data_IF_475996006628
#
_entry.id   IF_475996006628
#
_cell.length_a   1.000
_cell.length_b   1.000
_cell.length_c   1.000
_cell.angle_alpha   90.00
_cell.angle_beta   90.00
_cell.angle_gamma   90.00
#
_symmetry.space_group_name_H-M   'P 1'
#
loop_
_entity.id
_entity.type
_entity.pdbx_description
1 polymer ?
#
# COMPACT_ATOMS: atom_id res chain seq x y z
N UNK A 1 -4.44 18.74 -1.19
CA UNK A 1 -3.87 17.11 -2.13
C UNK A 1 -4.79 17.11 -3.71
N UNK A 2 -4.49 16.50 -4.30
CA UNK A 2 -5.22 16.20 -5.43
C UNK A 2 -4.22 15.50 -6.84
N UNK A 3 -5.43 14.44 -6.71
CA UNK A 3 -5.42 13.29 -7.70
C UNK A 3 -4.73 13.31 -9.01
N UNK A 4 -3.99 12.66 -9.94
CA UNK A 4 -3.03 12.51 -10.71
C UNK A 4 -3.16 11.49 -11.30
N UNK A 5 -3.19 11.51 -13.00
CA UNK A 5 -2.80 10.05 -13.24
C UNK A 5 -1.70 9.52 -13.37
N UNK A 6 -1.46 8.54 -13.69
CA UNK A 6 -0.17 7.29 -13.67
C UNK A 6 0.61 7.53 -14.44
N UNK A 7 0.20 8.10 -15.81
CA UNK A 7 1.45 8.52 -16.97
C UNK A 7 1.80 10.11 -16.36
N UNK A 8 1.53 10.88 -16.06
CA UNK A 8 2.20 11.66 -15.19
C UNK A 8 3.22 11.77 -14.31
N UNK A 9 2.89 10.19 -13.66
CA UNK A 9 4.03 10.51 -12.59
C UNK A 9 5.32 9.97 -13.16
N UNK A 10 6.41 10.47 -12.51
CA UNK A 10 7.87 10.47 -13.09
C UNK A 10 8.57 8.68 -12.80
N UNK A 11 8.73 8.00 -13.55
CA UNK A 11 8.81 6.47 -12.93
C UNK A 11 9.92 6.33 -11.89
N UNK A 12 10.86 6.96 -11.77
CA UNK A 12 11.64 7.03 -10.32
C UNK A 12 11.00 7.69 -9.18
N UNK A 13 9.74 8.02 -9.50
CA UNK A 13 8.96 8.98 -7.99
C UNK A 13 8.29 8.03 -7.73
N UNK A 14 7.58 6.79 -9.02
CA UNK A 14 6.75 6.04 -8.90
C UNK A 14 7.17 4.41 -8.63
N UNK A 15 8.72 4.51 -8.71
CA UNK A 15 9.31 2.98 -8.34
C UNK A 15 9.73 3.52 -7.16
N UNK A 16 9.63 4.83 -5.99
CA UNK A 16 9.36 4.75 -4.51
C UNK A 16 8.65 4.76 -3.40
N UNK A 17 7.18 4.66 -4.51
CA UNK A 17 5.94 4.04 -3.71
C UNK A 17 5.99 2.66 -3.67
N UNK A 18 6.68 2.09 -4.98
CA UNK A 18 6.32 0.79 -4.92
C UNK A 18 7.91 -0.22 -4.22
N UNK A 19 6.93 -0.75 -3.32
CA UNK A 19 7.70 -1.96 -2.19
C UNK A 19 6.65 -3.24 -3.10
N UNK A 20 7.03 -3.34 -4.82
CA UNK A 20 6.55 -4.33 -5.75
C UNK A 20 6.34 -5.40 -4.91
N UNK A 21 7.40 -6.23 -4.76
CA UNK A 21 7.29 -7.70 -4.07
C UNK A 21 6.03 -7.54 -2.86
N UNK A 22 5.97 -6.92 -2.25
CA UNK A 22 5.15 -6.62 -0.85
C UNK A 22 3.74 -6.98 -1.63
N UNK A 23 3.36 -5.95 -2.72
CA UNK A 23 2.22 -5.38 -2.89
C UNK A 23 2.34 -6.07 -4.02
N UNK A 24 2.52 -7.08 -4.58
CA UNK A 24 2.42 -8.30 -5.67
C UNK A 24 2.14 -9.82 -4.81
N UNK A 25 2.90 -10.03 -3.68
CA UNK A 25 2.52 -10.62 -2.26
C UNK A 25 1.50 -10.89 -2.10
N UNK A 26 0.83 -9.81 -1.51
CA UNK A 26 -0.47 -9.09 -1.10
C UNK A 26 -1.45 -9.62 -1.86
N UNK A 27 -1.73 -8.59 -3.10
CA UNK A 27 -2.33 -8.81 -3.96
C UNK A 27 -2.41 -10.00 -5.01
N UNK A 28 -1.49 -11.07 -5.10
CA UNK A 28 -1.22 -11.78 -6.20
C UNK A 28 -2.38 -12.97 -6.89
N UNK A 29 -3.27 -13.40 -5.65
CA UNK A 29 -4.69 -13.52 -6.18
C UNK A 29 -5.92 -12.63 -5.60
N UNK A 30 -5.95 -11.42 -6.05
CA UNK A 30 -6.36 -10.47 -5.19
C UNK A 30 -6.39 -9.12 -5.64
N UNK A 31 -6.46 -8.60 -7.27
CA UNK A 31 -5.75 -7.84 -7.88
C UNK A 31 -6.95 -6.26 -7.44
N UNK A 32 -6.45 -5.11 -6.91
CA UNK A 32 -7.23 -4.13 -6.86
C UNK A 32 -8.32 -4.49 -7.48
N UNK A 33 -9.68 -3.23 -7.36
CA UNK A 33 -10.63 -3.60 -8.50
C UNK A 33 -10.52 -1.83 -9.10
N UNK A 34 -9.46 -0.27 -7.99
CA UNK A 34 -9.71 0.65 -8.96
C UNK A 34 -8.05 1.01 -8.14
N UNK A 35 -7.35 1.89 -8.77
CA UNK A 35 -5.88 2.18 -8.10
C UNK A 35 -5.97 3.79 -8.29
N UNK A 36 -5.75 4.29 -7.51
CA UNK A 36 -5.51 5.96 -7.68
C UNK A 36 -4.33 6.57 -6.82
N UNK A 37 -3.32 7.31 -7.48
CA UNK A 37 -2.66 8.28 -7.54
C UNK A 37 -2.78 9.89 -6.72
N UNK A 38 -2.20 10.17 -6.06
CA UNK A 38 -2.43 11.84 -5.23
C UNK A 38 -1.27 12.55 -5.12
N UNK A 39 -1.38 13.60 -5.31
CA UNK A 39 -0.13 14.36 -4.88
C UNK A 39 -0.70 15.02 -3.35
N UNK A 40 0.18 15.27 -2.08
CA UNK A 40 -0.08 15.97 -1.20
C UNK A 40 0.44 17.53 -1.52
N UNK A 41 0.38 18.26 -0.46
CA UNK A 41 0.31 19.34 -0.95
C UNK A 41 1.87 20.12 -0.41
N UNK A 42 2.48 18.82 0.26
CA UNK A 42 4.02 19.20 0.29
C UNK A 42 4.70 18.08 -0.73
N UNK A 43 4.18 17.83 -2.23
CA UNK A 43 4.82 17.05 -2.72
C UNK A 43 5.23 15.58 -2.94
N UNK A 44 4.55 14.49 -1.51
CA UNK A 44 4.68 13.58 -1.62
C UNK A 44 3.65 12.99 -2.72
N UNK A 45 4.03 11.73 -3.12
CA UNK A 45 3.11 10.88 -3.54
C UNK A 45 2.69 9.78 -2.92
N UNK A 46 1.14 9.62 -3.37
CA UNK A 46 0.69 8.71 -2.56
C UNK A 46 -0.22 7.65 -3.22
N UNK A 47 -0.49 6.57 -2.94
CA UNK A 47 -0.94 5.23 -3.80
C UNK A 47 -2.61 4.89 -3.17
N UNK A 48 -3.29 4.86 -3.76
CA UNK A 48 -4.45 3.90 -2.80
C UNK A 48 -5.04 3.37 -3.86
N UNK A 49 -5.30 1.70 -3.20
CA UNK A 49 -5.72 0.67 -3.99
C UNK A 49 -6.94 0.46 -3.28
N UNK A 50 -8.47 0.20 -3.91
CA UNK A 50 -9.84 -0.25 -3.54
C UNK A 50 -9.58 -1.63 -3.75
N UNK A 51 -10.43 -1.91 -2.54
CA UNK A 51 -11.00 -3.32 -2.80
C UNK A 51 -12.14 -3.55 -2.32
N UNK A 52 -12.96 -3.42 -2.95
CA UNK A 52 -14.67 -3.34 -3.21
C UNK A 52 -15.28 -4.65 -2.42
N UNK A 53 -15.12 -5.00 -1.20
CA UNK A 53 -15.52 -6.61 -0.75
C UNK A 53 -15.55 -7.57 -1.03
N UNK A 54 -14.46 -8.00 -1.85
CA UNK A 54 -14.20 -8.71 -2.89
C UNK A 54 -13.00 -9.64 -2.36
N UNK A 55 -12.54 -9.48 -1.13
CA UNK A 55 -11.40 -9.44 -0.88
C UNK A 55 -11.25 -11.19 -0.73
N UNK A 56 -10.28 -12.07 -1.63
CA UNK A 56 -10.15 -13.33 -0.86
C UNK A 56 -9.95 -13.38 0.38
N UNK A 57 -9.76 -14.75 0.97
CA UNK A 57 -9.69 -15.47 2.28
C UNK A 57 -8.07 -15.32 2.35
N UNK A 58 -7.26 -15.45 1.50
CA UNK A 58 -5.62 -15.38 1.33
C UNK A 58 -6.00 -13.80 1.85
N UNK A 59 -6.06 -12.95 0.72
CA UNK A 59 -5.94 -11.62 1.26
C UNK A 59 -6.07 -10.94 2.49
N UNK A 60 -7.22 -11.25 3.14
CA UNK A 60 -7.89 -11.39 4.57
C UNK A 60 -6.72 -11.92 5.61
N UNK A 61 -6.14 -13.01 5.42
CA UNK A 61 -5.13 -13.36 6.07
C UNK A 61 -3.80 -12.77 6.22
N UNK A 62 -3.29 -12.57 4.83
CA UNK A 62 -1.94 -11.24 4.40
C UNK A 62 -2.15 -10.46 4.91
N UNK A 63 -3.32 -9.63 5.08
CA UNK A 63 -3.55 -7.91 5.47
C UNK A 63 -3.40 -8.03 7.17
N UNK A 64 -3.96 -9.34 7.95
CA UNK A 64 -4.20 -9.80 9.30
C UNK A 64 -2.64 -10.18 9.64
N UNK A 65 -1.92 -10.62 8.92
CA UNK A 65 -0.47 -10.62 9.34
C UNK A 65 0.70 -9.82 8.74
N UNK A 66 0.27 -8.59 8.52
CA UNK A 66 0.91 -7.56 8.26
C UNK A 66 0.95 -6.49 9.68
N UNK A 67 -0.42 -6.55 9.99
CA UNK A 67 -1.21 -5.89 10.86
C UNK A 67 -0.58 -6.15 12.44
N UNK A 68 -0.08 -7.63 12.24
CA UNK A 68 -0.05 -8.01 13.45
C UNK A 68 1.58 -8.49 13.66
N UNK A 69 2.50 -7.66 13.09
CA UNK A 69 3.50 -7.59 12.58
C UNK A 69 4.27 -6.16 13.33
N UNK A 70 2.93 -5.05 12.47
CA UNK A 70 3.10 -3.80 12.88
C UNK A 70 3.06 -3.40 14.22
N UNK A 71 2.22 -4.15 14.60
CA UNK A 71 1.70 -4.46 16.04
C UNK A 71 2.99 -5.15 16.77
N UNK A 72 3.74 -5.66 16.76
CA UNK A 72 4.45 -6.38 17.46
C UNK A 72 5.74 -5.08 17.45
N UNK A 73 5.90 -4.12 16.14
CA UNK A 73 6.86 -3.46 15.55
C UNK A 73 6.54 -1.69 16.85
N UNK A 74 5.72 -1.68 17.05
CA UNK A 74 4.54 -0.61 17.63
C UNK A 74 4.93 -0.68 19.28
N UNK A 75 4.73 -2.06 20.11
CA UNK A 75 5.39 -2.72 21.18
C UNK A 75 6.29 -2.74 21.36
N UNK A 76 7.49 -2.98 20.67
CA UNK A 76 9.12 -3.19 20.51
C UNK A 76 9.60 -1.82 20.79
N UNK A 77 9.06 -0.37 20.51
CA UNK A 77 9.48 0.72 20.02
C UNK A 77 8.75 1.30 21.03
N UNK A 78 7.73 1.09 21.57
CA UNK A 78 7.28 1.01 23.01
C UNK A 78 8.20 0.92 24.12
N UNK A 79 8.52 -0.03 23.83
CA UNK A 79 9.50 -0.43 25.28
C UNK A 79 11.16 -0.03 25.26
N UNK A 80 11.02 0.77 23.85
CA UNK A 80 12.68 1.37 23.92
C UNK A 80 13.46 0.57 23.15
N UNK A 81 12.95 -0.38 22.39
CA UNK A 81 13.81 -1.39 21.61
C UNK A 81 14.06 -0.77 20.25
#
# INVERSE_FOLDING_TARGET
>A
MKEIKREDILLGEYEKLYCRNVYEYLTRNNKPQEQKYYRTDDGELWEISYFHGKESKEFAERLSALEYLQKKIDIAEALGF
#
